data_IF_540050095466
#
_entry.id   IF_540050095466
#
_cell.length_a   1.000
_cell.length_b   1.000
_cell.length_c   1.000
_cell.angle_alpha   90.00
_cell.angle_beta   90.00
_cell.angle_gamma   90.00
#
_symmetry.space_group_name_H-M   'P 1'
#
loop_
_entity.id
_entity.type
_entity.pdbx_description
1 polymer ?
#
# COMPACT_ATOMS: atom_id res chain seq x y z
N UNK A 1 -11.41 19.65 19.68
CA UNK A 1 -10.83 17.43 19.29
C UNK A 1 -12.38 16.66 19.12
N UNK A 2 -12.87 16.75 18.06
CA UNK A 2 -14.00 15.89 17.56
C UNK A 2 -13.76 14.43 18.17
N UNK A 3 -14.54 14.34 18.80
CA UNK A 3 -14.21 12.50 19.24
C UNK A 3 -13.82 11.42 18.04
N UNK A 4 -13.28 11.66 17.35
CA UNK A 4 -12.27 10.76 17.02
C UNK A 4 -12.45 9.85 17.72
N UNK A 5 -12.66 8.59 17.94
CA UNK A 5 -12.27 7.18 18.52
C UNK A 5 -11.19 6.70 18.69
N UNK A 6 -9.77 7.13 18.27
CA UNK A 6 -8.61 7.44 18.44
C UNK A 6 -8.08 8.88 18.32
N UNK A 7 -6.84 9.02 18.95
CA UNK A 7 -6.37 10.39 18.46
C UNK A 7 -5.38 10.53 17.72
N UNK A 8 -5.33 11.12 16.73
CA UNK A 8 -4.60 11.17 15.13
C UNK A 8 -2.86 10.82 15.68
N UNK A 9 -2.01 10.09 15.40
CA UNK A 9 -0.80 10.04 15.79
C UNK A 9 0.14 10.93 15.25
N UNK A 10 0.90 11.51 16.46
CA UNK A 10 1.60 12.80 15.86
C UNK A 10 2.47 12.64 15.17
N UNK A 11 3.20 11.43 15.19
CA UNK A 11 4.35 11.06 14.45
C UNK A 11 4.10 10.73 12.90
N UNK A 12 2.96 10.66 12.65
CA UNK A 12 2.36 10.25 11.41
C UNK A 12 2.53 11.60 10.22
N UNK A 13 2.04 11.45 8.82
CA UNK A 13 2.44 12.62 7.68
C UNK A 13 2.24 13.69 8.13
N UNK A 14 2.93 14.86 7.86
CA UNK A 14 2.11 15.86 7.81
C UNK A 14 0.94 16.11 6.57
N UNK A 15 1.00 15.39 5.37
CA UNK A 15 0.05 15.24 4.60
C UNK A 15 -1.41 14.08 5.11
N UNK A 16 -1.12 13.79 5.54
CA UNK A 16 -2.26 12.73 6.24
C UNK A 16 -2.83 13.52 7.01
N UNK A 17 -1.78 14.60 8.25
CA UNK A 17 -2.67 15.83 9.21
C UNK A 17 -2.98 16.63 8.29
N UNK A 18 -3.08 17.00 7.05
CA UNK A 18 -3.80 18.40 6.40
C UNK A 18 -4.67 17.92 6.33
N UNK A 19 -5.50 16.06 5.73
CA UNK A 19 -6.35 15.21 4.99
C UNK A 19 -7.43 15.38 5.87
N UNK A 20 -6.48 14.88 7.23
CA UNK A 20 -7.70 14.88 8.14
C UNK A 20 -8.53 15.72 8.94
N UNK A 21 -7.67 16.70 8.85
CA UNK A 21 -8.20 18.34 9.24
C UNK A 21 -9.43 18.30 8.25
N UNK A 22 -9.00 18.59 7.16
CA UNK A 22 -10.50 18.83 5.71
C UNK A 22 -11.13 17.65 6.04
N UNK A 23 -11.41 16.62 6.50
CA UNK A 23 -12.06 15.56 6.45
C UNK A 23 -13.20 16.04 8.06
N UNK A 24 -12.05 16.43 9.13
CA UNK A 24 -12.28 16.90 10.20
C UNK A 24 -13.53 17.84 10.05
N UNK A 25 -13.27 19.16 9.38
CA UNK A 25 -13.83 20.32 9.25
C UNK A 25 -15.70 19.93 8.85
N UNK A 26 -15.48 18.64 7.41
CA UNK A 26 -16.54 18.32 6.72
C UNK A 26 -17.36 17.80 7.42
N UNK A 27 -16.96 16.76 8.74
CA UNK A 27 -18.19 16.42 10.01
C UNK A 27 -18.37 17.36 10.65
N UNK A 28 -17.90 18.46 10.94
CA UNK A 28 -17.67 19.45 12.09
C UNK A 28 -19.21 19.91 11.71
N UNK A 29 -19.14 20.34 9.67
CA UNK A 29 -19.99 21.43 9.38
C UNK A 29 -21.31 20.22 9.19
N UNK A 30 -21.51 19.00 8.78
CA UNK A 30 -22.36 18.06 9.08
C UNK A 30 -23.01 17.83 10.01
N UNK A 31 -22.42 17.98 11.51
CA UNK A 31 -22.81 17.74 12.78
C UNK A 31 -24.00 19.35 13.45
N UNK A 32 -23.27 20.25 12.91
CA UNK A 32 -24.07 21.47 12.87
C UNK A 32 -25.27 21.57 12.16
N UNK A 33 -25.17 21.71 11.09
CA UNK A 33 -26.20 21.34 9.74
C UNK A 33 -27.48 20.57 10.37
N UNK A 34 -27.43 19.22 11.28
CA UNK A 34 -28.38 18.62 11.31
C UNK A 34 -28.64 18.31 12.83
N UNK A 35 -28.04 19.41 13.74
CA UNK A 35 -28.43 19.66 15.21
C UNK A 35 -27.97 18.46 16.31
N UNK A 36 -26.49 17.74 15.53
CA UNK A 36 -26.25 16.64 16.58
C UNK A 36 -25.12 17.50 17.19
N UNK A 37 -24.87 18.28 18.02
CA UNK A 37 -23.84 18.98 19.11
C UNK A 37 -23.41 17.63 20.06
N UNK A 38 -21.92 17.10 20.67
CA UNK A 38 -21.32 16.82 21.41
C UNK A 38 -21.66 17.78 22.63
N UNK A 39 -21.68 17.26 24.05
CA UNK A 39 -21.72 17.93 25.14
C UNK A 39 -20.29 19.24 25.30
N UNK A 40 -20.55 20.15 25.66
CA UNK A 40 -19.84 21.59 25.27
C UNK A 40 -18.11 21.28 26.07
N UNK A 41 -17.27 21.56 24.90
CA UNK A 41 -15.83 21.25 25.42
C UNK A 41 -15.45 22.96 26.13
N UNK A 42 -14.86 22.70 27.31
CA UNK A 42 -14.30 23.99 27.52
C UNK A 42 -13.00 24.81 26.87
N UNK A 43 -13.04 24.73 25.40
CA UNK A 43 -11.93 25.29 24.52
C UNK A 43 -12.40 26.19 23.89
N UNK A 44 -11.73 27.77 23.29
CA UNK A 44 -12.10 28.63 23.01
C UNK A 44 -12.62 28.37 21.80
N UNK A 45 -14.13 28.78 20.83
CA UNK A 45 -14.76 29.25 20.46
C UNK A 45 -13.66 29.18 18.61
N UNK A 46 -13.25 28.41 18.38
CA UNK A 46 -13.20 28.90 16.98
C UNK A 46 -14.06 29.05 16.09
N UNK A 47 -14.05 30.44 15.40
CA UNK A 47 -15.32 30.84 14.46
C UNK A 47 -15.47 29.67 13.43
N UNK A 48 -16.75 29.22 13.01
CA UNK A 48 -17.30 28.46 12.17
C UNK A 48 -16.98 28.01 10.83
N UNK A 49 -16.40 27.10 10.50
CA UNK A 49 -16.28 26.79 8.93
C UNK A 49 -17.93 26.89 7.84
N UNK A 50 -18.21 27.69 7.45
CA UNK A 50 -19.31 27.32 6.09
C UNK A 50 -18.45 26.69 5.33
N UNK A 51 -19.47 25.84 4.00
CA UNK A 51 -19.01 24.95 3.31
C UNK A 51 -18.10 25.38 1.99
N UNK A 52 -18.42 26.89 2.45
CA UNK A 52 -16.93 27.40 1.65
C UNK A 52 -15.92 27.41 2.06
N UNK A 53 -15.46 28.12 3.81
CA UNK A 53 -14.58 27.85 4.44
C UNK A 53 -13.65 26.29 4.11
N UNK A 54 -14.63 25.47 4.22
CA UNK A 54 -14.44 23.86 4.06
C UNK A 54 -13.36 23.12 2.72
N UNK A 55 -14.46 23.66 1.83
CA UNK A 55 -13.87 23.96 0.48
C UNK A 55 -12.40 24.62 0.18
N UNK A 56 -12.44 26.17 0.69
CA UNK A 56 -11.02 27.24 0.66
C UNK A 56 -9.96 26.34 1.23
N UNK A 57 -10.06 25.69 2.78
CA UNK A 57 -9.35 25.09 3.40
C UNK A 57 -8.73 23.51 2.08
N UNK A 58 -10.05 23.00 1.81
CA UNK A 58 -9.38 21.95 0.62
C UNK A 58 -8.76 22.34 -0.48
N UNK A 59 -8.64 23.39 -0.75
CA UNK A 59 -7.74 24.25 -2.06
C UNK A 59 -6.95 24.59 -1.41
N UNK A 60 -6.42 25.32 -0.64
CA UNK A 60 -5.17 25.70 0.35
C UNK A 60 -4.53 24.15 0.50
N UNK A 61 -5.01 23.08 1.38
CA UNK A 61 -3.65 22.33 1.34
C UNK A 61 -3.46 21.34 0.43
N UNK A 62 -4.25 21.26 -0.89
CA UNK A 62 -4.08 20.55 -2.47
C UNK A 62 -2.76 21.77 -2.82
N UNK A 63 -2.97 22.59 -2.77
CA UNK A 63 -2.43 23.87 -3.62
C UNK A 63 -0.36 23.76 -2.50
N UNK A 64 -0.75 23.52 -1.17
CA UNK A 64 0.29 23.08 -0.79
C UNK A 64 1.01 22.47 -0.80
N UNK A 65 0.37 21.06 -0.98
CA UNK A 65 0.68 19.68 -0.88
C UNK A 65 1.71 19.61 -2.50
N UNK A 66 1.29 20.79 -3.37
CA UNK A 66 1.97 20.64 -5.00
C UNK A 66 2.97 21.46 -4.84
N UNK A 67 2.77 22.74 -4.47
CA UNK A 67 4.11 23.13 -3.87
C UNK A 67 5.02 22.43 -3.14
N UNK A 68 4.94 21.73 -2.50
CA UNK A 68 6.22 20.71 -1.90
C UNK A 68 6.43 19.61 -2.68
N UNK A 69 5.92 19.16 -3.91
CA UNK A 69 5.81 18.42 -4.86
C UNK A 69 6.48 18.99 -5.89
N UNK A 70 6.29 20.41 -6.22
CA UNK A 70 7.34 21.03 -7.31
C UNK A 70 8.77 21.55 -7.02
N UNK A 71 9.47 21.00 -7.86
CA UNK A 71 11.13 21.93 -7.71
C UNK A 71 11.60 23.14 -8.10
N UNK A 72 10.25 23.66 -8.54
CA UNK A 72 10.17 25.37 -8.52
C UNK A 72 9.67 26.07 -7.59
N UNK A 73 8.97 25.37 -6.74
CA UNK A 73 8.11 26.18 -5.73
C UNK A 73 9.34 26.19 -4.64
N UNK A 74 8.53 27.28 -4.12
CA UNK A 74 9.78 27.79 -2.16
C UNK A 74 9.81 27.10 -1.50
N UNK A 75 8.27 25.84 -1.30
CA UNK A 75 8.16 25.32 -0.20
C UNK A 75 8.34 23.87 -1.11
N UNK A 76 9.29 23.40 -2.13
CA UNK A 76 9.44 22.31 -2.41
C UNK A 76 10.77 21.33 -1.34
N UNK A 77 9.98 20.42 -1.37
CA UNK A 77 11.05 19.48 -0.06
C UNK A 77 11.16 17.83 -0.96
N UNK A 78 12.16 17.27 -1.07
CA UNK A 78 12.63 16.29 -1.40
C UNK A 78 12.43 15.39 0.27
N UNK A 79 11.79 14.43 -0.12
CA UNK A 79 11.70 13.22 1.02
C UNK A 79 12.78 12.44 0.84
N UNK A 80 13.59 12.53 1.85
CA UNK A 80 15.41 12.21 2.22
C UNK A 80 14.75 10.80 3.21
N UNK A 81 14.09 10.29 4.27
CA UNK A 81 13.94 9.57 4.92
C UNK A 81 12.44 9.23 5.30
N UNK A 82 12.29 8.46 5.58
CA UNK A 82 10.76 8.05 5.83
C UNK A 82 10.36 7.75 7.11
N UNK A 83 11.51 8.08 8.53
CA UNK A 83 11.65 8.22 10.00
C UNK A 83 11.47 9.91 10.70
N UNK A 84 11.19 10.94 9.20
CA UNK A 84 10.64 12.17 10.02
C UNK A 84 10.78 12.90 8.59
N UNK A 85 9.95 13.58 8.85
CA UNK A 85 9.24 14.81 8.13
C UNK A 85 10.27 15.89 7.82
N UNK A 86 10.73 16.47 6.77
CA UNK A 86 11.19 17.74 6.80
C UNK A 86 10.49 19.03 6.79
N UNK A 87 10.99 20.33 6.83
CA UNK A 87 12.13 20.59 7.02
C UNK A 87 12.87 19.97 8.49
N UNK A 88 14.06 19.99 8.37
CA UNK A 88 14.75 19.73 9.63
C UNK A 88 14.74 21.22 10.37
N UNK A 89 14.56 21.96 10.46
CA UNK A 89 14.49 23.28 10.80
C UNK A 89 14.88 23.37 12.15
N UNK A 90 15.00 22.89 13.11
CA UNK A 90 15.13 22.11 14.60
C UNK A 90 16.79 21.69 14.49
N UNK A 91 17.20 21.14 13.39
CA UNK A 91 18.64 20.46 13.32
C UNK A 91 19.73 21.28 13.13
N UNK A 92 20.75 20.67 14.24
CA UNK A 92 21.79 21.43 14.03
C UNK A 92 22.85 21.82 12.88
N UNK A 93 22.82 22.96 12.50
CA UNK A 93 23.36 23.53 11.02
C UNK A 93 24.48 23.00 10.21
N UNK A 94 25.37 21.87 11.36
CA UNK A 94 25.98 20.70 10.24
C UNK A 94 24.98 19.75 9.84
N UNK A 95 24.34 19.36 10.23
CA UNK A 95 23.59 18.22 9.84
C UNK A 95 22.50 18.81 8.50
N UNK A 96 22.15 20.24 8.93
CA UNK A 96 21.63 20.68 7.85
C UNK A 96 22.30 20.77 6.43
N UNK A 97 23.60 21.24 6.73
CA UNK A 97 24.75 21.57 5.66
C UNK A 97 25.07 19.88 5.10
N UNK A 98 24.89 19.00 5.88
CA UNK A 98 24.85 18.06 5.03
C UNK A 98 24.40 16.80 4.56
N UNK A 99 22.75 17.14 5.27
CA UNK A 99 21.65 17.06 4.22
C UNK A 99 21.37 17.65 2.75
N UNK A 100 21.53 18.90 2.76
CA UNK A 100 21.33 19.50 1.87
C UNK A 100 22.26 19.31 0.91
N UNK A 101 23.26 19.16 1.38
CA UNK A 101 24.68 18.78 -0.19
C UNK A 101 24.45 17.05 -0.50
N UNK A 102 23.95 16.52 0.50
CA UNK A 102 23.63 15.03 -0.12
C UNK A 102 22.17 15.23 -0.71
N UNK A 103 21.53 16.15 -0.53
CA UNK A 103 19.90 15.85 -1.23
C UNK A 103 20.11 16.79 -2.31
N UNK A 104 21.43 17.43 -2.62
CA UNK A 104 21.38 18.39 -3.94
C UNK A 104 22.31 17.78 -5.33
N UNK A 105 23.26 16.73 -4.42
CA UNK A 105 23.75 15.56 -4.72
C UNK A 105 22.94 14.21 -5.80
N UNK A 106 22.05 13.85 -4.34
CA UNK A 106 21.02 12.66 -4.72
C UNK A 106 19.89 13.18 -6.29
N UNK A 107 19.23 14.29 -6.17
CA UNK A 107 17.98 14.74 -6.77
C UNK A 107 18.76 14.39 -8.15
N UNK A 108 19.86 14.73 -8.95
CA UNK A 108 19.96 14.39 -10.25
C UNK A 108 20.45 13.16 -10.40
N UNK A 109 19.94 12.05 -9.39
CA UNK A 109 20.74 10.68 -9.41
C UNK A 109 18.82 9.71 -9.90
N UNK A 110 17.80 10.36 -8.68
CA UNK A 110 17.05 10.31 -9.02
C UNK A 110 15.88 10.24 -9.87
N UNK A 111 14.59 9.85 -10.50
CA UNK A 111 14.17 9.64 -11.46
C UNK A 111 12.78 11.10 -11.48
N UNK A 112 12.35 11.62 -9.64
CA UNK A 112 11.48 12.23 -9.41
C UNK A 112 12.49 12.70 -8.35
N UNK A 113 12.12 14.37 -8.19
CA UNK A 113 13.35 14.83 -7.13
C UNK A 113 12.91 14.51 -6.09
N UNK A 114 11.41 14.55 -5.80
CA UNK A 114 11.28 14.16 -4.28
C UNK A 114 11.50 13.13 -3.60
N UNK A 115 12.15 12.18 -4.88
CA UNK A 115 12.32 10.55 -4.49
C UNK A 115 13.77 9.89 -3.91
N UNK A 116 14.65 11.54 -3.78
CA UNK A 116 15.81 11.36 -2.78
C UNK A 116 16.00 9.62 -1.90
N UNK A 117 14.56 9.85 -0.90
CA UNK A 117 14.34 8.62 -0.23
C UNK A 117 14.57 7.39 -0.77
N UNK A 118 14.09 6.81 -2.15
CA UNK A 118 14.32 5.96 -2.87
C UNK A 118 15.71 5.40 -2.54
N UNK A 119 16.77 6.50 -3.21
CA UNK A 119 18.30 6.65 -3.56
C UNK A 119 18.36 5.97 -1.78
N UNK A 120 18.14 6.74 -1.26
CA UNK A 120 18.51 6.51 0.29
C UNK A 120 18.43 5.71 0.83
N UNK A 121 17.30 4.77 0.15
CA UNK A 121 17.04 3.29 0.49
C UNK A 121 17.94 2.28 -0.08
N UNK A 122 18.13 2.48 -1.67
CA UNK A 122 19.02 1.63 -2.29
C UNK A 122 20.48 2.06 -1.39
N UNK A 123 21.34 3.18 -1.60
CA UNK A 123 22.25 3.02 -0.71
C UNK A 123 22.47 2.12 0.99
N UNK A 124 21.46 2.07 1.38
CA UNK A 124 21.41 1.39 2.85
C UNK A 124 21.65 0.00 2.42
N UNK A 125 20.52 -0.38 1.25
CA UNK A 125 20.19 -1.71 0.28
C UNK A 125 21.95 -2.67 0.16
N UNK A 126 22.47 -1.61 -0.40
CA UNK A 126 23.55 -2.36 -1.21
C UNK A 126 25.05 -2.02 0.09
N UNK A 127 24.70 -1.14 1.37
CA UNK A 127 26.28 -1.10 2.34
C UNK A 127 25.49 -2.15 3.53
N UNK A 128 24.54 -2.65 3.76
CA UNK A 128 24.30 -3.62 4.40
C UNK A 128 23.72 -4.76 4.36
N UNK A 129 22.19 -4.66 3.66
CA UNK A 129 21.69 -6.23 3.16
C UNK A 129 22.52 -7.16 2.04
N UNK A 130 23.03 -6.35 0.87
CA UNK A 130 23.84 -7.55 0.32
C UNK A 130 25.79 -7.74 0.81
N UNK A 131 26.45 -6.69 1.43
CA UNK A 131 27.55 -7.15 2.05
C UNK A 131 26.92 -8.48 3.56
N UNK A 132 25.89 -8.24 3.70
CA UNK A 132 25.87 -8.84 4.57
C UNK A 132 25.49 -10.41 4.63
N UNK A 133 24.35 -10.27 3.16
CA UNK A 133 24.32 -12.02 2.77
C UNK A 133 25.79 -12.08 1.93
N UNK A 134 26.54 -11.90 1.05
CA UNK A 134 27.70 -12.03 1.02
C UNK A 134 28.38 -12.84 2.01
N UNK A 135 28.65 -12.39 3.31
CA UNK A 135 29.41 -12.55 4.12
C UNK A 135 28.60 -13.78 4.93
N UNK A 136 27.62 -14.05 5.02
CA UNK A 136 27.05 -15.29 5.58
C UNK A 136 27.24 -16.20 4.60
N UNK A 137 26.98 -16.24 2.80
CA UNK A 137 27.83 -17.32 2.23
C UNK A 137 29.00 -17.69 2.29
N UNK A 138 29.84 -16.54 2.64
CA UNK A 138 31.40 -16.96 3.02
C UNK A 138 31.51 -17.58 4.23
N UNK A 139 31.14 -17.19 5.27
CA UNK A 139 31.40 -17.75 6.67
C UNK A 139 30.23 -17.67 7.32
N UNK A 140 29.14 -18.65 7.21
CA UNK A 140 27.75 -18.66 8.18
C UNK A 140 28.27 -18.53 9.25
N UNK A 141 27.07 -17.92 10.05
CA UNK A 141 27.21 -18.26 11.27
C UNK A 141 25.79 -17.66 11.92
N UNK A 142 24.95 -18.68 12.94
CA UNK A 142 23.57 -18.35 13.13
C UNK A 142 22.85 -16.96 13.74
N UNK A 143 23.83 -16.51 14.61
CA UNK A 143 23.51 -15.15 15.20
C UNK A 143 23.20 -14.16 13.90
N UNK A 144 24.07 -14.03 13.24
CA UNK A 144 24.57 -13.06 12.13
C UNK A 144 23.43 -13.68 11.26
N UNK A 145 22.69 -14.68 10.84
CA UNK A 145 21.91 -15.31 10.36
C UNK A 145 20.64 -14.51 10.65
N UNK A 146 20.57 -14.48 11.74
CA UNK A 146 19.07 -13.85 12.88
C UNK A 146 19.31 -12.54 12.32
N UNK A 147 19.95 -11.86 12.76
CA UNK A 147 20.47 -10.65 12.62
C UNK A 147 20.40 -9.97 11.60
N UNK A 148 20.76 -10.42 9.94
CA UNK A 148 20.07 -10.37 9.10
C UNK A 148 18.76 -10.57 9.07
N UNK A 149 18.07 -11.25 9.07
CA UNK A 149 16.51 -11.46 9.32
C UNK A 149 15.98 -10.60 9.63
N UNK A 150 16.41 -10.29 10.86
CA UNK A 150 15.51 -9.27 11.42
C UNK A 150 15.38 -7.99 10.69
N UNK A 151 16.65 -7.85 10.38
CA UNK A 151 17.38 -6.14 9.21
C UNK A 151 16.21 -6.56 8.16
N UNK A 152 16.06 -7.75 7.83
CA UNK A 152 15.20 -7.80 6.53
C UNK A 152 13.69 -7.21 6.56
N UNK A 153 13.09 -8.00 7.54
CA UNK A 153 11.75 -8.01 8.32
C UNK A 153 11.85 -6.39 8.86
N UNK A 154 12.21 -6.00 9.11
CA UNK A 154 12.03 -4.21 9.11
C UNK A 154 12.46 -3.58 7.91
N UNK A 155 13.03 -3.74 6.87
CA UNK A 155 13.47 -3.45 5.04
C UNK A 155 12.08 -3.99 4.02
N UNK A 156 11.65 -5.16 4.26
CA UNK A 156 10.58 -5.62 3.34
C UNK A 156 9.19 -4.81 2.56
N UNK A 157 8.59 -4.21 4.18
CA UNK A 157 7.62 -2.77 3.90
C UNK A 157 7.92 -2.28 2.62
N UNK A 158 9.15 -1.30 3.56
CA UNK A 158 9.52 -0.35 2.47
C UNK A 158 10.45 -0.69 1.23
N UNK A 159 10.85 -1.70 1.09
CA UNK A 159 12.17 -2.36 0.01
C UNK A 159 10.03 -2.45 -1.04
N UNK A 160 9.26 -3.32 -0.84
CA UNK A 160 8.18 -3.67 -1.60
C UNK A 160 7.68 -2.64 -2.02
N UNK A 161 7.03 -1.62 -1.39
CA UNK A 161 6.56 -0.82 -2.01
C UNK A 161 7.30 0.36 -2.83
N UNK A 162 8.63 0.76 -2.48
CA UNK A 162 9.83 1.24 -3.52
C UNK A 162 9.65 0.43 -4.97
N UNK A 163 9.58 -0.95 -4.75
CA UNK A 163 9.62 -1.90 -6.20
C UNK A 163 8.32 -1.74 -6.55
N UNK A 164 6.76 -1.06 -5.83
CA UNK A 164 5.94 -0.84 -5.96
C UNK A 164 5.85 0.16 -7.52
N UNK A 165 6.37 1.38 -6.98
CA UNK A 165 6.93 2.56 -7.11
C UNK A 165 7.42 2.13 -8.88
N UNK A 166 8.23 1.22 -8.79
CA UNK A 166 9.58 1.28 -9.81
C UNK A 166 8.92 0.55 -10.89
N UNK A 167 7.80 -0.61 -10.69
CA UNK A 167 7.31 -1.61 -11.72
C UNK A 167 6.16 -0.92 -11.95
N UNK A 168 5.39 0.55 -11.61
CA UNK A 168 4.62 0.74 -12.55
C UNK A 168 5.15 2.60 -13.14
N UNK A 169 5.82 3.03 -12.39
CA UNK A 169 6.66 4.39 -12.77
C UNK A 169 7.39 4.08 -13.88
N UNK A 170 8.18 2.78 -14.22
CA UNK A 170 9.35 2.28 -15.21
C UNK A 170 10.28 2.45 -14.25
N UNK A 171 10.89 2.55 -13.49
CA UNK A 171 11.95 2.51 -12.65
C UNK A 171 12.37 4.10 -11.61
N UNK A 172 13.01 4.15 -11.00
CA UNK A 172 12.75 5.07 -10.22
C UNK A 172 13.92 6.09 -10.34
N UNK A 173 15.14 5.77 -10.58
CA UNK A 173 16.72 6.38 -10.82
C UNK A 173 16.23 6.98 -12.26
N UNK A 174 17.20 7.89 -12.65
CA UNK A 174 17.20 8.97 -13.81
C UNK A 174 17.55 7.90 -14.96
N UNK A 175 17.26 8.18 -16.15
CA UNK A 175 17.85 7.56 -17.24
C UNK A 175 19.32 7.13 -17.28
N UNK A 176 19.92 8.20 -17.21
CA UNK A 176 21.40 8.15 -17.36
C UNK A 176 21.83 6.92 -16.58
N UNK A 177 20.81 6.14 -14.86
CA UNK A 177 21.42 5.21 -14.45
C UNK A 177 20.45 4.30 -14.72
N UNK A 178 20.06 3.86 -16.15
CA UNK A 178 18.65 2.77 -16.58
C UNK A 178 19.48 1.55 -16.08
N UNK A 179 20.49 1.34 -17.09
CA UNK A 179 21.53 0.04 -16.75
C UNK A 179 21.35 -0.22 -15.32
N UNK A 180 21.73 0.39 -13.87
CA UNK A 180 21.66 -0.10 -12.74
C UNK A 180 20.31 -0.55 -12.49
N UNK A 181 19.20 0.93 -12.62
CA UNK A 181 17.81 1.09 -12.19
C UNK A 181 17.15 -0.52 -12.47
N UNK A 182 17.28 -1.05 -13.90
CA UNK A 182 17.32 -2.17 -14.35
C UNK A 182 17.66 -3.69 -13.64
N UNK A 183 19.07 -3.61 -13.16
CA UNK A 183 19.67 -4.78 -12.83
C UNK A 183 19.75 -4.60 -11.16
N UNK A 184 19.57 -3.59 -10.10
CA UNK A 184 19.31 -3.95 -8.95
C UNK A 184 18.32 -4.54 -8.74
N UNK A 185 17.40 -4.99 -8.81
CA UNK A 185 16.27 -5.49 -8.29
C UNK A 185 16.76 -7.24 -8.75
N UNK A 186 17.42 -7.50 -9.59
CA UNK A 186 17.58 -8.91 -9.91
C UNK A 186 18.53 -9.54 -8.40
N UNK A 187 19.24 -8.50 -7.56
CA UNK A 187 19.98 -8.79 -6.34
C UNK A 187 19.43 -8.61 -5.23
N UNK A 188 18.08 -7.40 -5.22
CA UNK A 188 17.70 -7.36 -4.06
C UNK A 188 16.67 -7.95 -4.06
N UNK A 189 15.53 -7.98 -4.54
CA UNK A 189 14.52 -8.95 -4.82
C UNK A 189 14.50 -10.11 -4.39
N UNK A 190 14.94 -11.23 -4.49
CA UNK A 190 15.64 -12.12 -3.99
C UNK A 190 15.64 -12.46 -2.08
N UNK A 191 16.75 -11.09 -2.19
CA UNK A 191 16.77 -10.90 -0.97
C UNK A 191 15.48 -10.51 0.03
N UNK A 192 14.95 -10.05 -0.41
CA UNK A 192 13.89 -9.27 0.49
C UNK A 192 12.53 -10.15 0.23
N UNK A 193 12.82 -11.48 -0.90
CA UNK A 193 11.53 -12.62 -1.04
C UNK A 193 10.96 -12.56 -1.90
N UNK A 194 10.76 -11.85 -2.91
CA UNK A 194 10.93 -11.48 -4.07
C UNK A 194 10.98 -12.89 -5.36
N UNK A 195 10.75 -13.39 -5.80
CA UNK A 195 10.68 -13.82 -7.09
C UNK A 195 11.26 -13.16 -7.93
N UNK A 196 11.82 -13.12 -9.01
CA UNK A 196 12.70 -12.14 -10.51
C UNK A 196 11.32 -12.06 -10.73
N UNK A 197 11.18 -10.91 -11.09
CA UNK A 197 9.61 -9.81 -12.10
C UNK A 197 8.51 -10.43 -11.43
N UNK A 198 8.07 -11.66 -10.32
CA UNK A 198 7.08 -12.03 -10.50
C UNK A 198 6.16 -10.82 -9.79
N UNK A 199 6.45 -10.50 -8.92
CA UNK A 199 5.70 -9.09 -8.81
C UNK A 199 5.30 -7.79 -9.59
N UNK A 200 6.20 -7.64 -10.85
CA UNK A 200 5.52 -7.01 -11.80
C UNK A 200 4.77 -8.05 -12.85
N UNK A 201 5.05 -9.10 -13.00
CA UNK A 201 4.05 -10.22 -13.89
C UNK A 201 2.49 -10.06 -12.90
N UNK A 202 2.67 -10.06 -12.08
CA UNK A 202 1.49 -10.57 -10.73
C UNK A 202 0.64 -9.45 -10.94
N UNK A 203 1.42 -7.95 -10.36
CA UNK A 203 1.01 -7.06 -9.68
C UNK A 203 0.18 -6.32 -10.84
N UNK A 204 0.94 -5.79 -12.05
CA UNK A 204 0.89 -5.14 -12.84
C UNK A 204 0.00 -5.82 -14.17
N UNK A 205 0.62 -7.19 -14.77
CA UNK A 205 0.34 -7.48 -15.67
C UNK A 205 -0.97 -8.55 -15.61
N UNK A 206 -1.31 -8.87 -14.11
CA UNK A 206 -3.01 -9.45 -13.97
C UNK A 206 -3.63 -8.93 -13.12
N UNK A 207 -2.72 -8.45 -11.86
CA UNK A 207 -3.71 -8.72 -10.82
C UNK A 207 -4.78 -6.88 -11.19
N UNK A 208 -4.24 -5.83 -11.70
CA UNK A 208 -4.67 -4.46 -12.06
C UNK A 208 -5.55 -4.38 -13.31
N UNK A 209 -4.82 -5.53 -14.40
CA UNK A 209 -5.93 -6.00 -15.38
C UNK A 209 -7.21 -6.17 -14.96
N UNK A 210 -7.34 -7.40 -13.91
CA UNK A 210 -8.31 -7.87 -13.16
C UNK A 210 -9.56 -7.10 -12.21
N UNK A 211 -8.92 -6.42 -12.02
CA UNK A 211 -9.03 -5.55 -10.87
C UNK A 211 -9.91 -6.32 -9.68
N UNK A 212 -9.07 -7.27 -8.91
CA UNK A 212 -9.82 -7.77 -7.60
C UNK A 212 -11.39 -8.85 -8.37
N UNK A 213 -10.98 -8.76 -9.51
CA UNK A 213 -12.54 -9.41 -10.37
C UNK A 213 -12.12 -11.10 -10.71
N UNK A 214 -13.28 -11.60 -10.85
CA UNK A 214 -13.38 -13.17 -11.09
C UNK A 214 -12.55 -14.31 -11.22
N UNK A 215 -11.60 -13.75 -13.11
CA UNK A 215 -10.64 -14.08 -13.05
C UNK A 215 -9.08 -13.64 -12.54
N UNK A 216 -9.25 -12.75 -11.25
CA UNK A 216 -7.98 -12.43 -10.59
C UNK A 216 -7.42 -13.85 -9.57
N UNK A 217 -6.35 -14.58 -9.86
CA UNK A 217 -5.79 -15.23 -9.24
C UNK A 217 -5.49 -14.86 -7.38
N UNK A 218 -5.47 -13.65 -7.21
CA UNK A 218 -5.66 -12.98 -6.23
C UNK A 218 -6.77 -12.41 -5.78
N UNK A 219 -8.16 -12.80 -6.97
CA UNK A 219 -9.65 -12.36 -6.13
C UNK A 219 -9.95 -12.90 -4.73
N UNK A 220 -11.02 -11.72 -4.45
CA UNK A 220 -11.49 -11.97 -2.78
C UNK A 220 -12.72 -12.28 -3.12
N UNK A 221 -13.30 -12.21 -4.06
CA UNK A 221 -15.12 -12.07 -4.54
C UNK A 221 -15.61 -13.28 -4.17
N UNK A 222 -14.83 -14.53 -4.42
CA UNK A 222 -15.41 -15.55 -4.36
C UNK A 222 -15.59 -16.36 -2.57
N UNK A 223 -14.82 -15.95 -2.15
CA UNK A 223 -14.49 -15.77 -0.24
C UNK A 223 -15.48 -14.95 0.43
N UNK A 224 -15.70 -15.56 1.65
CA UNK A 224 -16.47 -15.02 2.46
C UNK A 224 -14.97 -14.50 3.44
N UNK A 225 -15.12 -12.87 3.27
CA UNK A 225 -13.94 -12.52 3.95
C UNK A 225 -13.47 -12.19 5.06
N UNK A 226 -14.56 -12.02 6.19
CA UNK A 226 -14.57 -12.28 7.44
C UNK A 226 -14.35 -14.08 7.60
N UNK A 227 -14.13 -15.10 7.17
CA UNK A 227 -13.42 -16.42 7.88
C UNK A 227 -12.65 -16.83 7.36
N UNK A 228 -11.99 -17.50 8.19
CA UNK A 228 -10.60 -18.14 8.64
C UNK A 228 -10.08 -19.24 7.37
N UNK A 229 -11.08 -20.44 7.40
CA UNK A 229 -10.85 -21.25 6.20
C UNK A 229 -11.08 -21.02 5.28
N UNK A 230 -11.91 -19.39 4.68
CA UNK A 230 -11.53 -19.06 3.33
C UNK A 230 -9.95 -17.98 3.24
N UNK A 231 -9.73 -17.31 4.19
CA UNK A 231 -8.90 -16.85 4.25
C UNK A 231 -7.51 -17.89 3.82
N UNK A 232 -7.54 -18.58 4.70
CA UNK A 232 -6.23 -19.85 4.92
C UNK A 232 -6.48 -20.77 3.22
N UNK A 233 -7.53 -20.94 3.16
CA UNK A 233 -7.71 -21.34 1.40
C UNK A 233 -7.23 -20.31 0.21
N UNK A 234 -7.71 -19.29 0.53
CA UNK A 234 -6.99 -18.09 -0.28
C UNK A 234 -5.66 -18.03 -0.45
N UNK A 235 -5.10 -17.93 1.05
CA UNK A 235 -3.32 -18.08 0.91
C UNK A 235 -2.74 -19.01 0.59
N UNK A 236 -3.09 -20.32 0.97
CA UNK A 236 -2.37 -21.73 0.69
C UNK A 236 -2.38 -21.98 -0.94
N UNK A 237 -3.64 -21.14 -1.88
CA UNK A 237 -3.62 -21.16 -2.99
C UNK A 237 -2.63 -20.58 -3.64
N UNK A 238 -2.48 -19.30 -3.30
CA UNK A 238 -1.67 -18.76 -3.75
C UNK A 238 -0.17 -18.95 -3.54
N UNK A 239 0.19 -19.40 -1.91
CA UNK A 239 1.56 -19.49 -1.84
C UNK A 239 2.15 -20.83 -2.55
N UNK A 240 1.64 -21.98 -2.50
CA UNK A 240 1.79 -23.17 -2.98
C UNK A 240 1.91 -23.03 -5.09
N UNK A 241 0.54 -22.56 -5.31
CA UNK A 241 0.46 -22.54 -7.16
C UNK A 241 0.74 -21.30 -7.77
N UNK A 242 1.17 -20.32 -7.26
CA UNK A 242 0.90 -19.43 -8.25
C UNK A 242 2.34 -19.31 -9.30
N UNK A 243 3.07 -19.88 -8.57
CA UNK A 243 4.09 -19.99 -9.64
C UNK A 243 3.94 -20.99 -11.35
N UNK A 244 2.94 -21.36 -11.04
CA UNK A 244 1.87 -22.56 -12.09
C UNK A 244 1.10 -21.60 -12.32
N UNK A 245 -0.17 -21.27 -11.56
CA UNK A 245 -1.38 -20.34 -12.08
C UNK A 245 -1.35 -19.36 -12.71
N UNK A 246 -0.14 -18.78 -12.36
CA UNK A 246 0.69 -17.56 -13.20
C UNK A 246 0.18 -17.46 -14.62
N UNK A 247 1.72 -18.09 -14.79
CA UNK A 247 1.90 -18.30 -16.61
C UNK A 247 0.52 -19.40 -17.27
N UNK A 248 0.37 -20.25 -16.64
CA UNK A 248 -1.49 -20.77 -16.94
C UNK A 248 -2.45 -19.52 -17.30
N UNK A 249 -2.51 -18.34 -16.36
CA UNK A 249 -3.47 -17.36 -16.71
C UNK A 249 -2.85 -17.10 -18.10
N UNK A 250 -1.49 -16.17 -18.59
CA UNK A 250 -1.43 -16.16 -19.40
C UNK A 250 -1.38 -16.73 -20.79
N UNK A 251 -1.15 -18.32 -20.40
CA UNK A 251 -1.67 -18.43 -21.64
C UNK A 251 -3.02 -18.76 -22.07
N UNK A 252 -4.08 -18.82 -21.01
CA UNK A 252 -5.43 -18.69 -21.12
C UNK A 252 -5.42 -17.68 -21.93
N UNK A 253 -5.42 -16.57 -21.73
CA UNK A 253 -5.23 -15.13 -22.22
C UNK A 253 -4.72 -14.90 -23.69
N UNK A 254 -4.06 -15.61 -24.14
CA UNK A 254 -3.16 -16.07 -25.52
C UNK A 254 -1.85 -15.00 -25.25
N UNK A 255 -1.49 -14.72 -23.57
CA UNK A 255 -0.33 -13.82 -23.86
C UNK A 255 0.76 -14.99 -23.52
N UNK A 256 1.42 -15.77 -24.57
CA UNK A 256 2.66 -16.99 -24.30
C UNK A 256 3.60 -15.99 -24.30
N UNK A 257 4.10 -15.26 -24.46
CA UNK A 257 5.65 -14.19 -24.12
C UNK A 257 5.63 -13.55 -22.90
N UNK A 258 4.42 -13.69 -22.21
CA UNK A 258 4.55 -13.21 -20.87
C UNK A 258 4.24 -14.46 -19.43
N UNK A 259 3.43 -15.61 -20.24
CA UNK A 259 3.45 -16.88 -19.77
C UNK A 259 5.11 -17.48 -19.62
N UNK A 260 6.03 -17.11 -20.77
CA UNK A 260 7.02 -17.79 -20.95
C UNK A 260 8.07 -16.84 -20.03
N UNK A 261 7.85 -15.75 -19.90
CA UNK A 261 8.71 -14.65 -19.07
C UNK A 261 8.38 -14.95 -18.17
N UNK A 262 7.05 -15.12 -17.04
CA UNK A 262 6.92 -15.76 -15.68
C UNK A 262 7.36 -16.86 -15.07
N UNK A 263 6.93 -18.04 -15.80
CA UNK A 263 7.34 -19.52 -15.91
C UNK A 263 8.58 -19.41 -15.65
N UNK A 264 9.86 -18.96 -16.78
CA UNK A 264 11.43 -18.70 -16.60
C UNK A 264 11.89 -18.74 -15.42
N UNK A 265 11.05 -17.47 -15.18
CA UNK A 265 11.49 -16.42 -14.04
C UNK A 265 11.40 -16.86 -12.45
N UNK A 266 10.18 -17.71 -12.37
CA UNK A 266 9.84 -18.61 -10.98
C UNK A 266 10.73 -19.73 -11.22
N UNK A 267 10.91 -20.40 -12.44
CA UNK A 267 11.36 -22.05 -12.02
C UNK A 267 12.83 -21.35 -12.25
N UNK A 268 13.82 -20.73 -12.76
CA UNK A 268 15.00 -20.04 -12.49
C UNK A 268 15.14 -19.89 -10.93
N UNK A 269 14.39 -19.07 -10.51
CA UNK A 269 14.79 -18.52 -9.24
C UNK A 269 14.80 -19.92 -8.14
N UNK A 270 13.53 -20.85 -8.15
CA UNK A 270 13.59 -21.96 -7.85
C UNK A 270 15.12 -23.15 -7.96
N UNK A 271 15.80 -23.02 -8.92
CA UNK A 271 16.82 -23.78 -9.95
C UNK A 271 18.02 -23.47 -8.57
N UNK A 272 18.02 -21.98 -8.95
CA UNK A 272 19.07 -21.15 -7.80
C UNK A 272 19.17 -21.29 -6.58
N UNK A 273 17.72 -21.01 -5.84
CA UNK A 273 17.33 -21.84 -4.24
C UNK A 273 17.95 -23.33 -4.24
N UNK A 274 17.84 -24.46 -4.90
CA UNK A 274 18.02 -25.61 -5.04
C UNK A 274 19.66 -25.86 -4.78
N UNK A 275 19.68 -24.54 -6.07
CA UNK A 275 21.54 -24.98 -6.32
C UNK A 275 22.28 -24.49 -5.12
N UNK A 276 21.72 -23.65 -4.39
CA UNK A 276 23.04 -22.14 -2.93
C UNK A 276 22.36 -23.58 -2.25
N UNK A 277 21.42 -23.95 -1.72
CA UNK A 277 20.91 -24.81 -0.46
C UNK A 277 21.79 -26.30 -0.34
N UNK A 278 21.80 -27.06 -1.51
CA UNK A 278 22.46 -27.89 -1.53
C UNK A 278 23.84 -27.91 -1.94
N UNK A 279 24.51 -26.80 -2.83
CA UNK A 279 26.19 -27.40 -3.37
C UNK A 279 26.60 -25.73 -2.91
N UNK A 280 26.14 -24.99 -1.67
CA UNK A 280 26.97 -23.46 -1.80
C UNK A 280 27.29 -23.68 0.16
N UNK A 281 25.74 -23.50 0.65
CA UNK A 281 25.49 -23.14 2.00
C UNK A 281 24.19 -22.81 2.57
N UNK A 282 23.66 -23.96 2.80
CA UNK A 282 22.30 -24.31 3.23
C UNK A 282 21.75 -23.35 4.69
N UNK A 283 23.11 -23.28 5.46
CA UNK A 283 22.20 -22.09 6.65
C UNK A 283 22.04 -20.52 6.27
N UNK A 284 22.95 -20.28 5.39
CA UNK A 284 23.06 -18.49 4.51
C UNK A 284 21.83 -18.60 3.44
N UNK A 285 21.53 -19.99 3.09
CA UNK A 285 20.29 -19.56 1.56
C UNK A 285 18.93 -19.97 2.46
N UNK A 286 18.83 -20.56 3.62
CA UNK A 286 17.52 -20.51 4.66
C UNK A 286 17.55 -18.94 4.76
N UNK A 287 18.55 -18.22 5.77
CA UNK A 287 18.17 -17.31 6.67
C UNK A 287 18.19 -16.24 5.25
N UNK A 288 18.89 -16.13 4.08
CA UNK A 288 19.14 -14.75 2.94
C UNK A 288 17.79 -15.00 1.99
N UNK A 289 17.41 -16.20 2.13
CA UNK A 289 16.71 -16.04 0.69
C UNK A 289 15.36 -16.94 1.29
N UNK A 290 15.32 -18.35 1.43
CA UNK A 290 14.45 -19.15 1.86
C UNK A 290 13.18 -18.86 2.85
N UNK A 291 13.43 -18.37 4.07
CA UNK A 291 12.91 -17.45 4.91
C UNK A 291 11.98 -16.14 4.54
N UNK A 292 12.75 -15.40 3.90
CA UNK A 292 12.17 -14.03 3.17
C UNK A 292 11.02 -14.31 2.31
N UNK A 293 11.52 -15.53 1.44
CA UNK A 293 10.13 -15.56 0.40
C UNK A 293 9.07 -15.92 0.83
N UNK A 294 9.38 -16.73 2.06
CA UNK A 294 8.10 -17.36 2.69
C UNK A 294 6.99 -16.31 3.21
N UNK A 295 7.51 -15.83 3.76
CA UNK A 295 7.71 -14.50 4.75
C UNK A 295 6.73 -13.45 3.74
N UNK A 296 7.71 -12.97 2.66
CA UNK A 296 6.83 -12.20 1.57
C UNK A 296 5.55 -12.56 1.33
N UNK A 297 5.82 -13.91 0.75
CA UNK A 297 4.18 -14.52 0.00
C UNK A 297 3.10 -14.04 1.25
N UNK A 298 3.52 -14.74 2.11
CA UNK A 298 2.61 -14.61 3.07
C UNK A 298 1.93 -13.23 3.68
N UNK A 299 2.92 -12.42 3.76
CA UNK A 299 2.61 -10.64 3.88
C UNK A 299 1.96 -10.00 2.63
N UNK A 300 2.39 -10.52 1.21
CA UNK A 300 1.32 -10.07 0.30
C UNK A 300 -0.02 -10.70 0.12
N UNK A 301 -0.43 -11.89 0.81
CA UNK A 301 -1.48 -12.35 0.35
C UNK A 301 -2.56 -11.33 1.69
N UNK A 302 -1.54 -11.49 2.92
CA UNK A 302 -2.37 -11.00 3.90
C UNK A 302 -2.86 -9.39 3.90
N UNK A 303 -1.80 -8.52 3.06
CA UNK A 303 -1.83 -7.48 2.56
C UNK A 303 -3.13 -7.33 1.47
N UNK A 304 -2.92 -8.00 0.24
CA UNK A 304 -4.07 -7.61 -0.68
C UNK A 304 -5.80 -7.95 -0.11
N UNK A 305 -5.47 -9.20 1.25
CA UNK A 305 -7.16 -9.59 1.70
C UNK A 305 -7.59 -8.34 1.91
N UNK A 306 -6.71 -7.46 3.20
CA UNK A 306 -7.10 -6.51 3.73
C UNK A 306 -7.69 -5.51 2.79
N UNK A 307 -6.66 -5.09 2.07
CA UNK A 307 -7.00 -4.06 0.97
C UNK A 307 -8.20 -3.97 -0.05
N UNK A 308 -8.95 -5.64 -0.31
CA UNK A 308 -9.73 -5.88 -1.22
C UNK A 308 -11.04 -6.66 -0.50
N UNK A 309 -10.90 -6.18 1.17
CA UNK A 309 -11.65 -7.00 1.98
C UNK A 309 -13.19 -6.77 2.09
N UNK A 310 -13.61 -5.18 1.62
CA UNK A 310 -14.98 -4.55 1.64
C UNK A 310 -14.98 -4.46 -0.01
N UNK A 311 -15.29 -5.65 -0.81
CA UNK A 311 -16.26 -5.60 -1.82
C UNK A 311 -17.74 -5.45 -1.92
N UNK A 312 -18.47 -3.97 -2.69
CA UNK A 312 -19.44 -3.35 -2.82
C UNK A 312 -20.56 -4.49 -3.51
N UNK A 313 -21.59 -4.94 -2.98
CA UNK A 313 -22.51 -6.03 -3.66
C UNK A 313 -22.64 -5.29 -4.48
N UNK A 314 -23.14 -4.03 -5.18
CA UNK A 314 -23.89 -3.37 -6.04
C UNK A 314 -23.52 -3.05 -7.11
N UNK A 315 -22.09 -2.60 -7.08
CA UNK A 315 -20.86 -2.09 -8.17
C UNK A 315 -19.56 -2.46 -7.74
N UNK A 316 -19.25 -3.86 -7.81
CA UNK A 316 -17.55 -4.33 -7.66
C UNK A 316 -16.97 -4.40 -8.43
N UNK A 317 -17.09 -3.78 -9.50
CA UNK A 317 -16.11 -3.38 -10.22
C UNK A 317 -15.68 -2.22 -10.09
N UNK A 318 -16.22 -1.08 -9.44
CA UNK A 318 -16.00 0.16 -9.69
C UNK A 318 -14.59 0.25 -8.20
N UNK A 319 -13.51 0.76 -9.04
CA UNK A 319 -12.28 0.71 -7.99
C UNK A 319 -12.70 1.47 -6.91
N UNK A 320 -13.68 2.70 -6.73
CA UNK A 320 -13.95 3.26 -5.31
C UNK A 320 -14.77 1.92 -4.86
N UNK A 321 -15.57 1.10 -4.78
CA UNK A 321 -16.45 0.24 -4.15
C UNK A 321 -16.06 -1.22 -3.98
N UNK A 322 -14.35 -1.98 -4.84
CA UNK A 322 -13.79 -2.79 -4.26
C UNK A 322 -12.39 -2.75 -3.63
N UNK A 323 -11.86 -1.73 -3.26
CA UNK A 323 -10.95 -0.92 -2.65
C UNK A 323 -10.95 -0.05 -1.10
N UNK A 324 -9.91 0.58 -0.66
CA UNK A 324 -9.95 0.84 0.45
C UNK A 324 -9.37 2.03 0.68
N UNK A 325 -9.25 3.10 1.22
CA UNK A 325 -8.29 4.00 1.40
C UNK A 325 -7.73 4.21 3.19
N UNK A 326 -7.00 4.05 3.48
CA UNK A 326 -6.46 4.46 4.81
C UNK A 326 -5.14 5.66 5.12
N UNK A 327 -5.41 6.69 5.87
CA UNK A 327 -5.02 7.91 6.21
C UNK A 327 -4.35 7.41 8.06
N UNK A 328 -3.60 8.05 8.27
CA UNK A 328 -2.89 8.07 9.33
C UNK A 328 -2.84 7.05 9.79
N UNK A 329 -2.01 6.49 8.84
CA UNK A 329 -1.13 4.92 8.96
C UNK A 329 0.05 4.31 9.24
N UNK A 330 0.96 3.70 9.32
CA UNK A 330 2.44 3.26 9.43
C UNK A 330 2.87 3.57 8.07
N UNK A 331 1.82 2.56 7.16
CA UNK A 331 1.79 2.30 5.58
C UNK A 331 2.50 3.35 4.80
N UNK A 332 1.45 4.69 5.21
CA UNK A 332 1.92 6.05 4.34
C UNK A 332 2.77 6.75 4.35
N UNK A 333 3.45 6.46 5.88
CA UNK A 333 4.72 7.02 6.20
C UNK A 333 6.04 6.10 5.63
N UNK A 334 5.86 4.84 5.88
CA UNK A 334 7.39 4.02 5.74
C UNK A 334 7.31 3.39 4.43
N UNK A 335 5.84 3.62 3.96
CA UNK A 335 5.54 2.40 2.58
C UNK A 335 4.99 3.01 1.41
N UNK A 336 5.24 4.50 1.73
CA UNK A 336 5.22 5.43 0.33
C UNK A 336 3.81 5.65 -0.07
N UNK A 337 2.75 6.09 0.81
CA UNK A 337 1.52 6.24 1.05
C UNK A 337 0.67 5.50 0.33
N UNK A 338 0.93 3.83 1.18
CA UNK A 338 0.91 2.54 0.15
C UNK A 338 -0.91 2.65 0.89
N UNK A 339 -1.61 3.17 2.12
CA UNK A 339 -2.73 3.25 2.22
C UNK A 339 -3.67 3.83 1.63
N UNK A 340 -3.07 4.89 0.47
CA UNK A 340 -4.18 5.19 -0.33
C UNK A 340 -4.64 4.35 -1.70
N UNK A 341 -4.82 3.14 -1.69
CA UNK A 341 -4.96 2.22 -2.34
C UNK A 341 -5.79 2.24 -3.74
N UNK A 342 -7.47 3.05 -3.01
CA UNK A 342 -8.36 3.48 -4.01
C UNK A 342 -7.55 4.26 -5.21
N UNK A 343 -6.79 5.51 -4.55
CA UNK A 343 -6.10 6.38 -5.52
C UNK A 343 -5.07 5.08 -6.15
N UNK A 344 -4.45 4.39 -5.95
CA UNK A 344 -3.71 4.07 -6.64
C UNK A 344 -4.28 2.44 -7.68
N UNK A 345 -5.29 2.42 -7.08
CA UNK A 345 -6.24 1.62 -8.51
C UNK A 345 -6.73 2.21 -9.56
N UNK A 346 -7.30 3.26 -9.30
CA UNK A 346 -8.13 4.62 -10.42
C UNK A 346 -6.50 5.39 -11.25
N UNK A 347 -5.22 5.03 -10.70
CA UNK A 347 -4.43 5.75 -11.56
C UNK A 347 -3.31 4.97 -10.94
N UNK A 348 -2.40 3.83 -11.41
CA UNK A 348 -1.62 3.25 -11.18
C UNK A 348 -0.42 3.58 -11.39
N UNK A 349 -0.20 4.67 -12.18
CA UNK A 349 0.92 5.25 -12.75
C UNK A 349 1.13 6.57 -11.51
N UNK A 350 0.40 6.83 -10.85
CA UNK A 350 0.56 7.92 -9.69
C UNK A 350 1.69 7.83 -8.78
N UNK A 351 2.52 9.01 -9.25
CA UNK A 351 3.79 9.01 -8.19
C UNK A 351 2.78 9.30 -6.53
N UNK A 352 4.03 8.54 -5.82
CA UNK A 352 2.99 8.10 -4.54
C UNK A 352 2.88 9.28 -3.64
N UNK A 353 3.48 10.57 -3.40
CA UNK A 353 3.65 11.80 -3.06
C UNK A 353 1.96 12.73 -4.06
N UNK A 354 1.07 12.35 -4.94
CA UNK A 354 0.09 13.03 -5.71
C UNK A 354 -1.16 11.99 -5.28
N UNK A 355 -0.72 11.01 -4.13
CA UNK A 355 -1.93 10.19 -3.49
C UNK A 355 -3.11 11.00 -2.86
N UNK A 356 -2.39 11.75 -1.41
CA UNK A 356 -3.50 12.75 -0.87
C UNK A 356 -3.84 13.95 -1.77
N UNK A 357 -2.97 14.21 -2.78
CA UNK A 357 -3.73 15.80 -3.20
C UNK A 357 -4.69 15.09 -4.04
N UNK A 358 -4.43 14.06 -4.88
CA UNK A 358 -6.04 13.15 -5.75
C UNK A 358 -7.43 12.63 -4.94
N UNK A 359 -6.98 12.07 -3.76
CA UNK A 359 -8.04 11.85 -2.57
C UNK A 359 -8.98 13.58 -2.43
N UNK A 360 -8.22 14.26 -1.84
CA UNK A 360 -8.86 15.56 -1.57
C UNK A 360 -9.44 16.30 -2.52
N UNK A 361 -8.87 16.19 -3.80
CA UNK A 361 -9.22 16.98 -5.71
C UNK A 361 -10.55 15.79 -5.61
N UNK A 362 -10.55 14.53 -5.36
CA UNK A 362 -11.74 12.91 -5.81
C UNK A 362 -13.12 13.53 -4.38
N UNK A 363 -12.69 14.21 -3.10
CA UNK A 363 -13.70 13.83 -2.15
C UNK A 363 -14.83 13.88 -2.40
N UNK A 364 -15.45 14.47 -3.15
CA UNK A 364 -17.16 14.38 -3.56
C UNK A 364 -17.24 13.49 -4.00
N UNK A 365 -16.70 12.58 -5.33
CA UNK A 365 -16.90 11.43 -6.26
C UNK A 365 -16.07 10.85 -4.94
N UNK A 366 -15.40 10.42 -4.19
CA UNK A 366 -15.53 9.18 -2.78
C UNK A 366 -17.02 9.17 -2.34
N UNK A 367 -17.40 10.46 -1.57
CA UNK A 367 -18.44 10.56 -0.90
C UNK A 367 -20.07 9.72 -1.93
N UNK A 368 -19.47 10.30 -3.28
CA UNK A 368 -20.84 9.85 -4.20
C UNK A 368 -21.06 8.47 -4.49
N UNK A 369 -19.62 7.93 -4.72
CA UNK A 369 -19.06 6.65 -5.02
C UNK A 369 -19.38 5.68 -3.98
N UNK A 370 -19.93 6.11 -2.80
CA UNK A 370 -20.03 5.61 -1.44
C UNK A 370 -18.72 4.55 -0.67
N UNK A 371 -17.46 5.26 -1.29
CA UNK A 371 -15.89 4.78 -1.27
C UNK A 371 -15.75 4.43 0.61
N UNK A 372 -14.70 3.41 0.93
CA UNK A 372 -14.40 3.34 2.12
C UNK A 372 -13.04 4.18 2.41
N UNK A 373 -13.15 5.01 3.56
CA UNK A 373 -11.84 5.57 3.96
C UNK A 373 -11.69 4.98 5.59
N UNK A 374 -10.73 4.70 6.13
CA UNK A 374 -10.47 4.70 7.17
C UNK A 374 -9.16 4.97 7.73
N UNK A 375 -9.30 5.10 9.22
CA UNK A 375 -8.14 5.67 9.87
C UNK A 375 -7.29 5.21 10.67
N UNK A 376 -6.14 5.27 11.30
CA UNK A 376 -5.27 4.28 12.38
C UNK A 376 -6.10 3.06 12.57
N UNK A 377 -5.70 1.87 11.54
CA UNK A 377 -5.71 0.90 10.95
C UNK A 377 -5.31 0.36 9.55
N UNK A 378 -4.06 -0.43 9.46
CA UNK A 378 -3.12 -0.61 8.53
C UNK A 378 -3.73 -1.99 8.28
N UNK A 379 -3.26 -2.51 7.09
CA UNK A 379 -4.08 -3.67 6.12
C UNK A 379 -4.10 -5.39 6.67
N UNK A 380 -3.02 -5.31 7.70
CA UNK A 380 -2.86 -6.37 8.14
C UNK A 380 -3.93 -6.60 9.21
N UNK A 381 -3.55 -5.24 10.10
CA UNK A 381 -4.98 -5.19 11.46
C UNK A 381 -6.39 -4.89 10.41
N UNK A 382 -6.51 -4.50 9.19
CA UNK A 382 -7.78 -4.72 8.51
C UNK A 382 -8.51 -6.19 8.70
N UNK A 383 -6.90 -6.88 8.01
CA UNK A 383 -7.51 -8.16 8.23
C UNK A 383 -7.80 -9.47 9.17
N UNK A 384 -7.16 -9.22 10.30
CA UNK A 384 -6.90 -9.23 11.71
C UNK A 384 -8.34 -8.72 12.40
N UNK A 385 -8.61 -7.92 12.25
CA UNK A 385 -9.71 -7.60 12.58
C UNK A 385 -10.87 -8.43 11.87
N UNK A 386 -11.03 -8.57 10.64
CA UNK A 386 -12.21 -9.27 10.17
C UNK A 386 -12.00 -10.94 10.21
N UNK A 387 -10.85 -11.49 10.58
CA UNK A 387 -11.13 -12.66 10.88
C UNK A 387 -11.10 -12.55 12.23
N UNK A 388 -11.46 -11.99 13.57
CA UNK A 388 -11.82 -11.75 14.68
C UNK A 388 -13.10 -11.12 14.48
N UNK A 389 -13.95 -11.13 13.46
CA UNK A 389 -15.18 -10.28 13.57
C UNK A 389 -15.64 -9.31 14.61
N UNK A 390 -14.18 -8.28 14.61
CA UNK A 390 -14.49 -7.08 15.03
C UNK A 390 -15.10 -5.52 14.01
N UNK A 391 -16.12 -5.98 13.85
CA UNK A 391 -16.82 -4.89 12.93
C UNK A 391 -16.66 -3.93 13.82
N UNK A 392 -17.03 -3.87 15.29
CA UNK A 392 -17.04 -2.24 15.57
C UNK A 392 -15.81 -1.65 16.08
N UNK A 393 -14.74 -2.27 15.85
CA UNK A 393 -13.20 -1.71 15.68
C UNK A 393 -13.47 -0.83 14.58
N UNK A 394 -13.67 -2.00 13.38
CA UNK A 394 -13.90 -1.20 12.08
C UNK A 394 -14.48 -0.30 11.76
N UNK A 395 -15.78 -0.43 12.22
CA UNK A 395 -16.42 0.70 12.30
C UNK A 395 -15.78 2.51 13.12
N UNK A 396 -15.63 1.92 14.15
CA UNK A 396 -14.96 3.00 15.20
C UNK A 396 -13.58 3.70 14.24
N UNK A 397 -12.97 2.90 13.43
CA UNK A 397 -11.88 3.14 12.21
C UNK A 397 -12.24 3.92 11.09
N UNK A 398 -13.44 3.83 10.26
CA UNK A 398 -14.06 4.10 9.30
C UNK A 398 -14.11 6.06 10.12
N UNK A 399 -13.74 6.72 8.51
CA UNK A 399 -14.06 8.26 8.19
C UNK A 399 -15.32 7.69 7.33
N UNK A 400 -16.05 8.55 8.00
CA UNK A 400 -17.78 8.75 7.20
C UNK A 400 -17.57 9.69 5.67
N UNK A 401 -17.88 9.19 4.24
CA UNK A 401 -17.58 10.33 3.18
C UNK A 401 -19.04 10.30 2.70
N UNK A 402 -19.43 11.60 2.99
CA UNK A 402 -21.00 12.18 2.71
C UNK A 402 -22.29 12.21 3.76
N UNK A 403 -22.99 12.92 3.46
CA UNK A 403 -23.73 12.57 4.31
C UNK A 403 -24.74 11.43 4.66
N UNK A 404 -24.38 9.79 3.21
CA UNK A 404 -24.93 8.88 3.64
C UNK A 404 -24.50 7.98 4.52
N UNK A 405 -22.90 8.50 4.51
CA UNK A 405 -22.28 7.37 5.58
C UNK A 405 -22.63 8.01 6.67
N UNK A 406 -22.13 9.10 7.18
CA UNK A 406 -22.62 10.49 8.06
C UNK A 406 -23.92 10.06 8.85
N UNK A 407 -24.82 9.80 8.62
CA UNK A 407 -26.06 9.69 9.14
C UNK A 407 -26.18 8.50 9.79
N UNK A 408 -25.07 7.05 9.49
CA UNK A 408 -25.19 5.97 10.19
C UNK A 408 -24.17 5.75 11.64
N UNK A 409 -25.46 5.60 12.23
CA UNK A 409 -24.57 4.80 14.03
C UNK A 409 -23.62 4.19 13.73
N UNK A 410 -22.63 3.79 14.65
CA UNK A 410 -21.65 2.92 14.54
C UNK A 410 -21.80 1.35 15.18
N UNK A 411 -23.27 0.80 14.92
CA UNK A 411 -23.40 -0.56 14.59
C UNK A 411 -23.98 -0.40 13.52
N UNK A 412 -24.66 0.39 12.45
CA UNK A 412 -25.13 0.65 11.20
C UNK A 412 -24.28 0.55 10.40
N UNK A 413 -23.00 0.73 10.80
CA UNK A 413 -21.33 1.41 9.99
C UNK A 413 -20.65 -0.27 10.47
N UNK A 414 -20.80 -0.85 11.33
CA UNK A 414 -20.61 -2.06 11.52
C UNK A 414 -21.37 -3.18 10.60
N UNK A 415 -22.34 -3.30 10.60
CA UNK A 415 -23.29 -4.36 9.41
C UNK A 415 -23.44 -4.00 8.28
N UNK A 416 -23.36 -2.60 8.24
CA UNK A 416 -22.83 -2.13 6.45
C UNK A 416 -21.27 -2.74 5.92
N UNK A 417 -20.26 -2.43 6.82
CA UNK A 417 -18.96 -3.44 6.64
C UNK A 417 -18.99 -5.07 6.76
N UNK A 418 -19.98 -5.74 7.47
CA UNK A 418 -20.07 -6.68 7.33
C UNK A 418 -20.51 -7.20 6.24
N UNK A 419 -21.50 -6.91 5.97
CA UNK A 419 -22.31 -6.87 4.45
C UNK A 419 -21.52 -6.76 3.30
N UNK A 420 -20.68 -6.30 3.47
CA UNK A 420 -19.44 -5.57 2.63
C UNK A 420 -18.42 -6.89 2.00
N UNK A 421 -18.42 -7.75 3.19
CA UNK A 421 -17.40 -8.79 3.38
C UNK A 421 -18.11 -10.13 2.68
N UNK A 422 -19.15 -10.38 2.70
CA UNK A 422 -19.99 -11.62 1.69
C UNK A 422 -19.45 -11.78 0.60
N UNK A 423 -19.30 -13.54 0.25
CA UNK A 423 -19.01 -14.20 -1.06
C UNK A 423 -20.17 -13.55 -1.88
N UNK A 424 -19.68 -13.69 -3.21
CA UNK A 424 -20.58 -13.49 -4.56
C UNK A 424 -20.68 -14.75 -4.68
N UNK A 425 -21.87 -15.42 -5.10
CA UNK A 425 -22.63 -16.59 -5.71
C UNK A 425 -22.07 -16.64 -7.27
N UNK A 426 -21.80 -17.82 -7.95
CA UNK A 426 -21.53 -17.94 -9.19
C UNK A 426 -22.96 -16.84 -10.10
N UNK A 427 -23.93 -16.79 -9.53
CA UNK A 427 -25.39 -16.65 -10.36
C UNK A 427 -25.25 -14.66 -10.09
N UNK A 428 -24.91 -14.43 -9.05
CA UNK A 428 -24.00 -13.02 -8.98
C UNK A 428 -22.83 -12.57 -9.83
N UNK A 429 -21.89 -13.27 -9.66
CA UNK A 429 -20.51 -13.05 -10.76
C UNK A 429 -21.23 -13.05 -11.96
N UNK A 430 -22.34 -13.82 -12.74
CA UNK A 430 -22.56 -13.55 -14.07
C UNK A 430 -23.50 -12.50 -14.19
N UNK A 431 -24.10 -12.24 -13.05
CA UNK A 431 -25.17 -10.70 -13.46
C UNK A 431 -24.23 -9.70 -13.33
N UNK A 432 -23.14 -9.49 -12.76
CA UNK A 432 -22.66 -8.71 -12.42
C UNK A 432 -20.87 -8.50 -13.55
N UNK A 433 -20.42 -9.71 -13.51
CA UNK A 433 -19.45 -9.40 -14.32
C UNK A 433 -19.29 -10.31 -15.71
N UNK A 434 -20.56 -11.15 -15.78
CA UNK A 434 -21.16 -11.97 -17.33
C UNK A 434 -20.80 -13.21 -17.48
N UNK A 435 -21.90 -14.25 -17.65
CA UNK A 435 -21.58 -15.75 -18.17
C UNK A 435 -20.39 -16.64 -18.32
N UNK A 436 -19.43 -15.51 -18.65
CA UNK A 436 -17.92 -16.33 -18.90
C UNK A 436 -17.24 -16.53 -17.63
N UNK A 437 -17.33 -15.69 -16.74
CA UNK A 437 -16.80 -15.49 -15.79
C UNK A 437 -17.16 -16.30 -14.38
N UNK A 438 -18.61 -16.89 -14.63
CA UNK A 438 -19.39 -17.65 -13.45
C UNK A 438 -19.07 -18.98 -13.79
N UNK A 439 -19.03 -19.88 -12.91
CA UNK A 439 -18.91 -21.28 -12.73
C UNK A 439 -20.27 -21.91 -12.76
N UNK A 440 -21.12 -21.64 -13.51
CA UNK A 440 -22.22 -22.66 -13.76
C UNK A 440 -22.38 -23.81 -14.11
N UNK A 441 -23.01 -24.88 -13.87
CA UNK A 441 -23.36 -25.89 -14.13
C UNK A 441 -24.08 -26.52 -15.34
#
# INVERSE_FOLDING_TARGET
MVNLYFAPDAQLTEADRMVMEVLHKDYEHYQKKHGTEPPPSKAPRNDSASPEDVQLLADSTIAHLKDRNNPRAAAFEPTVFVTYDSPFASAPAAVKWLLDAYTAWARPIVRVDTDVVMLTHLLLYFSTSIPSAVYLFYHFRWWHGVLHFVMHVYYMGTYTLMMHQHIHMRGILNKKFAWFDMAFPYLTDPLMGHTWNSYYFHHVKHHHIEGNGPDDLSSTVRYQRDHVWHFLHYVGRFYFFVWLDLPRYFLRKNKTALAMKAGVCEISNYIVLYVLYNYVNRGATVCTLLVPLAIMRLGLMIGNWGQHAFVDESEPDSDFRSSITLIDVASNRYCYNDGYHTSHHLNPLRHWRDHPIAFLSQKSTYATEHALVFYNIDYLMVTFSLLSKNYLHLARCMVPMGEAQMKLSLEERAEMLRMKTRRFSEEEIAAKWGKQFARLK
#
